data_IF_686572321184
#
_entry.id   IF_686572321184
#
_cell.length_a   1.000
_cell.length_b   1.000
_cell.length_c   1.000
_cell.angle_alpha   90.00
_cell.angle_beta   90.00
_cell.angle_gamma   90.00
#
_symmetry.space_group_name_H-M   'P 1'
#
loop_
_entity.id
_entity.type
_entity.pdbx_description
1 polymer ?
#
# COMPACT_ATOMS: atom_id res chain seq x y z
N UNK A 1 13.68 -11.26 -17.72
CA UNK A 1 13.58 -10.32 -18.77
C UNK A 1 14.60 -8.84 -17.91
N UNK A 2 15.28 -8.84 -18.46
CA UNK A 2 16.11 -7.55 -18.01
C UNK A 2 14.86 -6.01 -17.86
N UNK A 3 14.36 -5.83 -19.22
CA UNK A 3 13.28 -4.74 -19.29
C UNK A 3 12.38 -4.52 -18.06
N UNK A 4 11.80 -5.80 -17.73
CA UNK A 4 10.77 -5.76 -17.38
C UNK A 4 11.31 -5.52 -15.96
N UNK A 5 12.60 -6.12 -15.18
CA UNK A 5 12.87 -5.78 -13.97
C UNK A 5 13.38 -4.25 -13.71
N UNK A 6 13.94 -4.07 -14.77
CA UNK A 6 14.44 -2.43 -14.46
C UNK A 6 13.27 -1.72 -14.31
N UNK A 7 11.73 -2.02 -15.35
CA UNK A 7 10.52 -1.03 -15.19
C UNK A 7 10.54 -1.19 -13.70
N UNK A 8 9.90 -2.65 -13.20
CA UNK A 8 9.54 -2.80 -11.64
C UNK A 8 10.17 -2.10 -10.89
N UNK A 9 11.62 -1.69 -11.03
CA UNK A 9 12.61 -1.55 -10.21
C UNK A 9 12.31 0.35 -10.26
N UNK A 10 12.43 1.21 -11.04
CA UNK A 10 11.91 2.24 -11.33
C UNK A 10 10.60 2.66 -10.47
N UNK A 11 9.45 1.53 -10.31
CA UNK A 11 8.06 1.78 -9.99
C UNK A 11 7.92 1.70 -8.27
N UNK A 12 9.36 0.70 -8.09
CA UNK A 12 9.59 0.20 -6.53
C UNK A 12 10.19 2.16 -6.45
N UNK A 13 11.16 2.27 -6.28
CA UNK A 13 12.01 3.55 -6.51
C UNK A 13 10.88 4.58 -6.02
N UNK A 14 10.19 4.94 -7.40
CA UNK A 14 8.70 5.78 -7.31
C UNK A 14 8.29 5.87 -5.91
N UNK A 15 7.65 4.78 -5.54
CA UNK A 15 6.78 3.98 -5.11
C UNK A 15 6.87 4.57 -3.71
N UNK A 16 8.35 4.08 -3.19
CA UNK A 16 9.01 3.88 -1.73
C UNK A 16 9.36 6.00 -1.44
N UNK A 17 10.01 6.63 -2.51
CA UNK A 17 9.67 8.12 -2.51
C UNK A 17 8.94 8.72 -2.16
N UNK A 18 7.72 8.11 -2.82
CA UNK A 18 6.19 9.31 -2.63
C UNK A 18 5.77 8.52 -1.06
N UNK A 19 6.47 7.14 -0.66
CA UNK A 19 5.85 6.91 0.88
C UNK A 19 6.41 7.40 1.80
N UNK A 20 7.58 8.15 1.85
CA UNK A 20 8.15 8.21 2.53
C UNK A 20 8.07 9.94 2.69
N UNK A 21 6.88 10.45 2.02
CA UNK A 21 6.08 12.32 2.45
C UNK A 21 5.26 11.63 2.73
N UNK A 22 4.70 10.90 3.27
CA UNK A 22 3.45 9.94 4.21
C UNK A 22 3.70 9.01 5.21
N UNK A 23 3.94 10.59 6.70
CA UNK A 23 4.34 10.03 8.11
C UNK A 23 3.64 8.77 8.53
N UNK A 24 1.66 8.68 8.04
CA UNK A 24 1.08 7.71 8.76
C UNK A 24 0.96 6.67 7.85
N UNK A 25 2.11 6.36 6.59
CA UNK A 25 1.94 5.16 6.38
C UNK A 25 3.82 4.85 6.91
N UNK A 26 3.84 3.44 6.33
CA UNK A 26 4.94 2.89 6.52
C UNK A 26 4.84 1.30 5.41
N UNK A 27 6.38 1.27 5.22
CA UNK A 27 6.29 -0.02 4.10
C UNK A 27 6.65 -1.08 5.34
N UNK A 28 5.83 -2.10 5.28
CA UNK A 28 6.51 -3.29 5.68
C UNK A 28 6.70 -3.98 5.10
N UNK A 29 6.59 -4.06 3.88
CA UNK A 29 7.68 -5.15 2.92
C UNK A 29 7.27 -4.70 0.86
N UNK A 30 8.22 -5.17 0.25
CA UNK A 30 7.60 -4.96 -1.77
C UNK A 30 8.18 -5.84 -1.74
N UNK A 31 7.49 -6.54 -2.98
CA UNK A 31 7.95 -7.14 -3.43
C UNK A 31 7.72 -6.61 -5.21
N UNK A 32 7.63 -8.03 -6.06
CA UNK A 32 8.38 -7.21 -7.50
C UNK A 32 6.69 -7.01 -8.29
N UNK A 33 5.46 -7.38 -6.91
CA UNK A 33 4.14 -6.90 -7.56
C UNK A 33 3.18 -5.67 -7.14
N UNK A 34 3.48 -6.00 -5.40
CA UNK A 34 2.99 -5.89 -4.41
C UNK A 34 3.32 -4.94 -3.47
N UNK A 35 3.45 -3.67 -2.89
CA UNK A 35 3.13 -3.91 -1.48
C UNK A 35 2.34 -3.71 -0.36
N UNK A 36 3.45 -4.22 0.55
CA UNK A 36 2.76 -3.77 2.33
C UNK A 36 3.02 -2.53 2.73
N UNK A 37 1.62 -2.03 3.21
CA UNK A 37 1.73 -0.85 4.11
C UNK A 37 0.83 -0.97 5.41
N UNK A 38 1.77 0.14 6.45
CA UNK A 38 1.15 -0.40 7.71
C UNK A 38 0.74 1.62 7.68
N UNK A 39 -0.25 1.43 8.73
CA UNK A 39 -1.01 2.86 8.65
C UNK A 39 -1.03 2.91 10.19
N UNK A 40 -1.15 4.50 10.65
CA UNK A 40 -1.40 4.52 12.51
C UNK A 40 -3.20 5.34 12.03
N UNK A 41 -3.72 4.17 12.50
CA UNK A 41 -5.33 4.25 12.87
C UNK A 41 -5.25 2.86 13.59
N UNK A 42 -6.53 3.40 14.15
CA UNK A 42 -7.68 2.58 14.97
C UNK A 42 -8.42 1.73 13.60
N UNK A 43 -8.19 1.95 12.63
CA UNK A 43 -8.65 1.00 11.85
C UNK A 43 -8.50 -0.37 11.27
N UNK A 44 -9.42 -1.11 11.07
CA UNK A 44 -9.30 -2.47 11.10
C UNK A 44 -8.86 -2.47 9.45
N UNK A 45 -7.76 -3.36 8.90
CA UNK A 45 -7.71 -3.25 7.58
C UNK A 45 -9.04 -3.58 6.55
N UNK A 46 -10.01 -3.97 6.99
CA UNK A 46 -10.61 -4.19 5.99
C UNK A 46 -11.73 -3.04 6.24
N UNK A 47 -11.63 -1.91 7.47
CA UNK A 47 -12.71 -0.93 6.94
C UNK A 47 -11.61 0.36 6.55
N UNK A 48 -10.70 0.01 6.85
CA UNK A 48 -9.23 1.17 5.72
C UNK A 48 -9.15 0.96 4.46
N UNK A 49 -9.77 -0.58 3.81
CA UNK A 49 -9.34 -0.58 2.37
C UNK A 49 -11.13 -0.01 1.72
N UNK A 50 -12.33 -0.40 2.68
CA UNK A 50 -13.75 0.32 2.26
C UNK A 50 -13.65 1.74 2.19
N UNK A 51 -12.59 2.07 3.12
CA UNK A 51 -12.78 3.68 3.38
C UNK A 51 -11.78 4.10 2.19
N UNK A 52 -11.04 3.76 1.86
CA UNK A 52 -9.87 4.24 0.91
C UNK A 52 -10.95 4.10 -0.38
N UNK A 53 -11.26 2.74 -1.12
CA UNK A 53 -11.96 3.06 -1.82
C UNK A 53 -13.28 3.77 -2.56
N UNK A 54 -13.84 4.40 -1.12
CA UNK A 54 -14.82 5.16 -0.83
C UNK A 54 -14.55 6.40 -1.36
N UNK A 55 -13.77 6.60 -0.38
CA UNK A 55 -13.35 8.20 -0.57
C UNK A 55 -12.55 9.06 -1.58
N UNK A 56 -11.48 7.54 -2.06
CA UNK A 56 -10.29 8.22 -2.96
C UNK A 56 -10.05 7.55 -3.87
N UNK A 57 -11.01 5.96 -3.96
CA UNK A 57 -11.17 5.54 -5.09
C UNK A 57 -10.01 4.43 -5.53
N UNK A 58 -9.38 4.52 -4.25
CA UNK A 58 -7.79 3.09 -4.17
C UNK A 58 -8.27 1.90 -3.94
N UNK A 59 -8.12 0.96 -4.71
CA UNK A 59 -8.56 -0.65 -4.42
C UNK A 59 -7.16 -0.83 -3.80
N UNK A 60 -7.08 -1.87 -2.49
CA UNK A 60 -6.43 -2.50 -2.05
C UNK A 60 -7.04 -3.63 -1.29
N UNK A 61 -5.71 -4.68 -0.81
CA UNK A 61 -5.97 -6.01 -0.29
C UNK A 61 -6.26 -5.87 1.21
N UNK A 62 -7.28 -5.86 1.97
CA UNK A 62 -6.76 -5.99 3.26
C UNK A 62 -6.11 -7.14 4.20
N UNK A 63 -5.25 -6.27 5.27
CA UNK A 63 -4.20 -6.93 5.70
C UNK A 63 -4.74 -8.60 6.22
N UNK A 64 -6.18 -8.27 6.77
CA UNK A 64 -6.54 -10.06 7.23
C UNK A 64 -6.75 -10.86 6.41
N UNK A 65 -6.49 -10.29 4.78
CA UNK A 65 -6.98 -11.26 3.77
C UNK A 65 -5.86 -12.30 3.26
N UNK A 66 -4.72 -11.40 3.61
CA UNK A 66 -3.23 -12.09 3.15
C UNK A 66 -2.89 -12.49 4.14
N UNK A 67 -3.23 -12.47 5.43
CA UNK A 67 -1.72 -12.64 6.37
C UNK A 67 -2.82 -13.90 7.11
N UNK A 68 -2.28 -15.03 7.15
CA UNK A 68 -3.18 -16.19 8.28
C UNK A 68 -3.43 -15.47 9.55
N UNK A 69 -4.79 -16.24 10.13
CA UNK A 69 -5.18 -15.49 11.13
C UNK A 69 -5.05 -16.51 12.07
N UNK A 70 -3.58 -16.82 11.99
CA UNK A 70 -3.06 -16.99 13.84
C UNK A 70 -2.67 -16.33 14.91
N UNK A 71 -2.85 -17.13 15.71
CA UNK A 71 -3.09 -16.46 16.93
C UNK A 71 -2.07 -15.50 17.46
N UNK A 72 -1.27 -15.30 16.87
CA UNK A 72 0.62 -14.82 16.81
C UNK A 72 0.54 -13.27 16.22
N UNK A 73 -0.80 -12.89 15.22
CA UNK A 73 -0.11 -11.96 14.40
C UNK A 73 -0.43 -10.30 15.59
N UNK A 74 0.61 -10.12 15.01
CA UNK A 74 0.84 -8.47 15.40
C UNK A 74 -0.06 -7.34 15.06
N UNK A 75 -0.22 -6.72 15.91
CA UNK A 75 -1.17 -5.36 15.43
C UNK A 75 -0.64 -4.79 14.12
N UNK A 76 0.30 -4.48 13.93
CA UNK A 76 0.73 -3.78 12.85
C UNK A 76 0.68 -4.59 11.57
N UNK A 77 0.36 -6.03 11.35
CA UNK A 77 -0.39 -6.71 10.24
C UNK A 77 -1.35 -6.85 10.57
N UNK A 78 -1.91 -6.64 11.23
CA UNK A 78 -3.66 -6.68 11.32
C UNK A 78 -4.24 -5.20 10.99
N UNK A 79 -3.60 -4.19 10.56
CA UNK A 79 -3.23 -2.80 10.63
C UNK A 79 -2.51 -2.74 9.00
N UNK A 80 -2.71 -3.36 8.37
CA UNK A 80 -1.40 -3.04 6.83
C UNK A 80 -2.89 -3.44 5.61
N UNK A 81 -2.44 -3.02 4.88
CA UNK A 81 -3.17 -3.02 3.25
C UNK A 81 -1.77 -3.59 2.27
N UNK A 82 -2.48 -4.41 1.23
CA UNK A 82 -1.65 -4.69 0.36
C UNK A 82 -2.32 -3.84 -1.03
N UNK A 83 -1.21 -3.22 -1.81
CA UNK A 83 -1.49 -2.26 -3.13
C UNK A 83 -0.44 -2.70 -3.83
N UNK A 84 -1.23 -3.34 -5.22
CA UNK A 84 -0.50 -3.47 -6.59
C UNK A 84 -0.03 -2.64 -7.09
N UNK A 85 1.25 -2.41 -7.63
CA UNK A 85 2.08 -1.28 -8.45
C UNK A 85 2.73 -1.90 -9.90
N UNK A 86 2.70 -2.75 -10.18
CA UNK A 86 3.56 -3.29 -10.96
C UNK A 86 3.02 -3.07 -12.81
N UNK A 87 1.58 -2.95 -12.40
CA UNK A 87 1.22 -2.72 -13.69
C UNK A 87 1.13 -1.15 -14.05
N UNK A 88 1.05 -0.74 -12.89
CA UNK A 88 0.76 0.88 -12.49
C UNK A 88 1.75 1.85 -13.73
N UNK A 89 1.34 3.11 -14.37
CA UNK A 89 2.21 4.28 -14.43
C UNK A 89 2.97 4.67 -13.47
N UNK A 90 4.13 5.68 -14.14
CA UNK A 90 4.81 6.74 -13.10
C UNK A 90 3.71 7.44 -12.43
N UNK A 91 2.82 8.13 -13.33
CA UNK A 91 1.99 9.05 -13.56
C UNK A 91 0.95 8.03 -12.44
N UNK A 92 0.71 7.21 -12.61
CA UNK A 92 -0.62 6.60 -11.44
C UNK A 92 -0.37 6.18 -10.18
N UNK A 93 1.45 6.62 -10.15
CA UNK A 93 1.50 5.80 -8.64
C UNK A 93 1.96 6.95 -8.09
N UNK A 94 2.28 8.55 -8.65
CA UNK A 94 2.30 9.91 -7.87
C UNK A 94 0.64 10.10 -8.08
N UNK A 95 0.04 10.06 -8.78
CA UNK A 95 -1.68 10.33 -8.44
C UNK A 95 -1.98 9.41 -7.32
N UNK A 96 -1.51 8.15 -7.60
CA UNK A 96 -2.04 7.17 -5.64
C UNK A 96 -1.98 7.87 -4.74
N UNK A 97 -0.75 8.44 -4.73
CA UNK A 97 -0.23 9.19 -3.62
C UNK A 97 -0.49 10.74 -2.98
N UNK A 98 -1.20 11.16 -3.82
CA UNK A 98 -1.40 12.64 -3.93
C UNK A 98 -3.16 12.35 -3.00
N UNK A 99 -3.69 11.29 -3.28
CA UNK A 99 -4.99 10.59 -3.25
C UNK A 99 -4.32 10.26 -1.28
N UNK A 100 -3.46 9.19 -1.19
CA UNK A 100 -3.65 8.60 0.10
C UNK A 100 -3.05 10.04 0.83
N UNK A 101 -2.53 11.29 0.23
CA UNK A 101 -2.17 12.57 0.95
C UNK A 101 -3.08 13.32 1.62
N UNK A 102 -4.50 12.99 0.59
CA UNK A 102 -5.57 13.65 0.91
C UNK A 102 -6.62 12.82 2.00
N UNK A 103 -6.12 11.79 2.18
CA UNK A 103 -6.90 10.72 2.35
C UNK A 103 -6.80 10.96 4.10
N UNK A 104 -7.52 11.84 5.17
CA UNK A 104 -7.66 11.74 6.49
C UNK A 104 -7.70 10.05 7.10
N UNK A 105 -6.64 9.68 7.79
CA UNK A 105 -6.27 9.09 8.43
C UNK A 105 -7.34 9.16 10.38
#
# INVERSE_FOLDING_TARGET
MAKERLKINKLKNIFVKELTKNPNWSLLGIGGYFAYLGYKSNLDSISMAKKLLAEQNILTIPGDMFFPKSKNLFIKERRSIRIAFANSTNEEIIDLFKRIKNFSI
#
